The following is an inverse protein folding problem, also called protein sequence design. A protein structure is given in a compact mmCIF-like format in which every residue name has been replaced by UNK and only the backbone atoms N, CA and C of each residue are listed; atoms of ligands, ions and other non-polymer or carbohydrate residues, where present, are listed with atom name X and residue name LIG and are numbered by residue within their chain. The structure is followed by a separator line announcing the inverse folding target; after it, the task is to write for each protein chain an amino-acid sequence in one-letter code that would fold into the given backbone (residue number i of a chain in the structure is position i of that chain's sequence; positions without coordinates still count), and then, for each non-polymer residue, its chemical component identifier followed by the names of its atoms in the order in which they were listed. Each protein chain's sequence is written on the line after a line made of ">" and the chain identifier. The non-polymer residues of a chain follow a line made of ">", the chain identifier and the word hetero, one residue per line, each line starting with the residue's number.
data_IF_276625546983
#
_entry.id   IF_276625546983
#
_cell.length_a   1.000
_cell.length_b   1.000
_cell.length_c   1.000
_cell.angle_alpha   90.00
_cell.angle_beta   90.00
_cell.angle_gamma   90.00
#
_symmetry.space_group_name_H-M   'P 1'
#
loop_
_entity.id
_entity.type
_entity.pdbx_description
1 polymer ?
#
# COMPACT_ATOMS: atom_id res chain seq x y z
N UNK A 1 1.65 6.57 -5.28
CA UNK A 1 3.21 7.00 -4.30
C UNK A 1 4.31 6.49 -5.75
N UNK A 2 4.32 5.33 -6.33
CA UNK A 2 5.57 5.32 -7.45
C UNK A 2 5.19 6.34 -8.69
N UNK A 3 3.93 5.89 -8.92
CA UNK A 3 4.06 7.06 -10.22
C UNK A 3 4.28 8.36 -10.47
N UNK A 4 4.02 8.96 -9.06
CA UNK A 4 4.37 10.52 -8.76
C UNK A 4 5.85 11.04 -8.72
N UNK A 5 6.85 9.64 -9.14
CA UNK A 5 8.34 9.98 -9.30
C UNK A 5 8.75 9.20 -10.39
N UNK A 6 8.01 8.48 -10.76
CA UNK A 6 7.92 8.12 -12.48
C UNK A 6 8.38 6.61 -12.31
N UNK A 7 8.29 5.57 -11.09
CA UNK A 7 8.99 5.09 -11.33
C UNK A 7 7.73 3.67 -12.04
N UNK A 8 8.32 2.28 -12.03
CA UNK A 8 7.77 1.17 -12.93
C UNK A 8 7.71 0.17 -11.26
N UNK A 9 7.05 -0.66 -11.39
CA UNK A 9 7.11 -2.16 -10.31
C UNK A 9 8.70 -2.30 -10.70
N UNK A 10 9.00 -3.03 -11.06
CA UNK A 10 10.26 -3.67 -11.11
C UNK A 10 11.21 -2.40 -10.49
N UNK A 11 11.34 -1.27 -10.80
CA UNK A 11 12.39 -0.47 -10.61
C UNK A 11 12.11 -0.42 -9.25
N UNK A 12 11.32 0.14 -8.16
CA UNK A 12 11.21 0.43 -7.32
C UNK A 12 11.28 -1.15 -6.31
N UNK A 13 10.92 -2.09 -6.77
CA UNK A 13 11.21 -3.50 -6.07
C UNK A 13 12.46 -3.39 -6.02
N UNK A 14 13.58 -3.21 -7.43
CA UNK A 14 14.85 -3.83 -6.87
C UNK A 14 15.13 -2.50 -6.32
N UNK A 15 14.99 -1.41 -5.98
CA UNK A 15 15.45 -0.60 -5.13
C UNK A 15 15.25 -0.65 -3.62
N UNK A 16 14.39 -1.31 -3.34
CA UNK A 16 13.40 -1.55 -1.96
C UNK A 16 13.79 -3.02 -1.79
N UNK A 17 14.71 -3.96 -2.53
CA UNK A 17 15.36 -5.10 -2.08
C UNK A 17 14.16 -6.15 -2.01
N UNK A 18 13.01 -5.71 -3.18
CA UNK A 18 11.94 -6.90 -2.74
C UNK A 18 11.51 -7.55 -4.11
N UNK A 19 10.57 -8.68 -4.28
CA UNK A 19 10.33 -9.32 -5.19
C UNK A 19 9.40 -8.05 -6.17
N UNK A 20 8.97 -8.10 -7.70
CA UNK A 20 7.64 -7.59 -8.41
C UNK A 20 6.24 -7.78 -7.69
N UNK A 21 6.26 -9.09 -7.22
CA UNK A 21 5.27 -10.04 -7.09
C UNK A 21 4.98 -8.84 -5.52
N UNK A 22 5.84 -9.29 -4.86
CA UNK A 22 6.12 -8.44 -3.59
C UNK A 22 5.48 -6.88 -3.06
N UNK A 23 5.98 -6.15 -4.36
CA UNK A 23 5.49 -4.62 -4.30
C UNK A 23 4.19 -4.53 -5.11
N UNK A 24 3.49 -5.29 -5.60
CA UNK A 24 2.17 -5.35 -5.86
C UNK A 24 1.04 -5.51 -5.48
N UNK A 25 1.64 -6.45 -4.19
CA UNK A 25 0.72 -7.05 -2.92
C UNK A 25 0.80 -5.89 -2.23
N UNK A 26 2.28 -5.26 -2.06
CA UNK A 26 1.89 -3.89 -1.31
C UNK A 26 1.38 -2.78 -1.52
N UNK A 27 1.45 -2.59 -2.99
CA UNK A 27 0.14 -1.52 -3.59
C UNK A 27 -1.32 -1.83 -2.95
N UNK A 28 -1.95 -3.28 -3.38
CA UNK A 28 -2.61 -3.54 -2.87
C UNK A 28 -3.20 -3.29 -1.59
N UNK A 29 -2.20 -3.36 -0.11
CA UNK A 29 -2.97 -3.27 0.84
C UNK A 29 -2.80 -4.56 1.84
N UNK A 30 -2.12 -5.96 0.78
CA UNK A 30 -2.56 -6.92 1.18
C UNK A 30 -1.97 -6.79 2.75
N UNK A 31 -2.67 -7.92 3.73
CA UNK A 31 -2.32 -8.28 5.25
C UNK A 31 -1.33 -9.51 5.62
N UNK A 32 -0.82 -9.48 4.15
CA UNK A 32 -0.51 -11.00 3.91
C UNK A 32 1.23 -10.41 4.21
N UNK A 33 1.46 -9.15 3.73
CA UNK A 33 2.81 -8.64 3.86
C UNK A 33 3.33 -8.47 4.87
N UNK A 34 4.65 -8.42 5.35
CA UNK A 34 4.93 -8.42 6.47
C UNK A 34 5.39 -6.55 6.86
N UNK A 35 5.37 -5.86 7.79
CA UNK A 35 5.31 -4.72 8.37
C UNK A 35 6.54 -4.14 8.01
N UNK A 36 7.65 -4.91 7.45
CA UNK A 36 8.87 -4.82 7.44
C UNK A 36 9.02 -4.65 5.87
N UNK A 37 8.30 -5.40 5.23
CA UNK A 37 8.53 -5.23 3.72
C UNK A 37 7.83 -3.95 3.20
N UNK A 38 6.53 -3.31 3.86
CA UNK A 38 6.16 -2.20 3.36
C UNK A 38 7.43 -0.76 3.46
N UNK A 39 7.96 -1.08 5.18
CA UNK A 39 8.74 0.03 5.91
C UNK A 39 10.09 0.17 4.33
N UNK A 40 10.49 -0.93 3.98
CA UNK A 40 11.34 -1.30 2.77
C UNK A 40 11.35 -0.50 1.65
N UNK A 41 10.03 -0.56 1.42
CA UNK A 41 9.66 0.26 0.14
C UNK A 41 9.22 1.90 0.72
N UNK A 42 8.73 2.19 1.58
CA UNK A 42 8.57 3.39 2.14
C UNK A 42 9.94 4.38 2.41
N UNK A 43 11.35 3.42 2.77
CA UNK A 43 12.45 4.02 2.57
C UNK A 43 12.63 3.78 1.74
N UNK A 44 12.67 3.37 0.52
CA UNK A 44 13.20 3.35 -0.98
C UNK A 44 12.55 4.46 -1.63
N UNK A 45 11.33 5.00 -0.91
CA UNK A 45 10.95 6.46 -1.51
C UNK A 45 11.02 7.59 -1.25
N UNK A 46 11.46 7.50 -0.31
CA UNK A 46 12.10 8.52 0.98
C UNK A 46 11.30 9.22 0.93
N UNK A 47 9.59 8.13 1.55
CA UNK A 47 8.48 8.84 2.01
C UNK A 47 8.45 8.70 4.14
N UNK A 48 7.33 9.38 4.43
CA UNK A 48 6.87 9.27 5.22
C UNK A 48 5.18 8.46 5.56
N UNK A 49 5.11 7.95 6.60
CA UNK A 49 4.22 7.18 6.56
C UNK A 49 3.46 8.02 7.62
N UNK A 50 1.92 7.90 7.52
CA UNK A 50 0.61 8.41 7.87
C UNK A 50 -0.43 6.92 8.28
N UNK A 51 -0.15 6.62 9.72
CA UNK A 51 -0.96 5.84 10.49
C UNK A 51 -2.28 6.33 10.53
N UNK A 52 -2.99 5.66 9.96
CA UNK A 52 -5.07 6.04 10.40
C UNK A 52 -5.58 5.04 10.58
N UNK A 53 -6.57 5.21 11.73
CA UNK A 53 -7.27 3.71 12.30
C UNK A 53 -8.25 3.69 11.53
N UNK A 54 -8.07 2.39 11.71
CA UNK A 54 -9.35 1.85 10.48
C UNK A 54 -11.11 2.02 11.86
N UNK A 55 -11.89 3.04 10.84
CA UNK A 55 -13.17 2.88 11.82
C UNK A 55 -13.84 2.10 10.91
N UNK A 56 -14.61 1.68 11.61
CA UNK A 56 -16.28 0.76 10.55
C UNK A 56 -17.06 2.03 10.54
N UNK A 57 -17.35 1.89 9.19
CA UNK A 57 -18.32 2.75 8.42
C UNK A 57 -19.43 2.88 9.43
N UNK A 58 -20.13 3.71 9.50
CA UNK A 58 -21.64 4.40 10.26
C UNK A 58 -22.42 3.36 9.33
N UNK A 59 -23.67 3.25 9.90
CA UNK A 59 -24.90 2.72 8.95
C UNK A 59 -25.02 3.72 7.84
N UNK A 60 -25.34 4.88 7.95
CA UNK A 60 -25.13 6.00 7.04
C UNK A 60 -24.23 5.53 5.83
N UNK A 61 -22.74 5.58 5.97
CA UNK A 61 -21.79 5.43 5.50
C UNK A 61 -21.89 4.54 4.48
N UNK A 62 -22.47 3.06 4.80
CA UNK A 62 -22.93 1.85 4.50
C UNK A 62 -24.32 1.85 3.63
N UNK A 63 -24.71 2.38 3.39
CA UNK A 63 -26.13 1.73 2.23
C UNK A 63 -26.37 1.50 0.75
N UNK A 64 -24.75 2.32 0.26
CA UNK A 64 -24.51 1.87 -0.62
C UNK A 64 -24.21 0.46 -1.17
N UNK A 65 -23.63 -0.08 0.28
CA UNK A 65 -23.70 -1.80 0.36
C UNK A 65 -25.12 -2.79 0.13
N UNK A 66 -26.30 -1.89 0.79
CA UNK A 66 -27.18 -2.57 0.41
C UNK A 66 -28.31 -2.24 0.11
N UNK A 67 -28.01 -1.54 -1.05
CA UNK A 67 -28.44 -0.72 -2.36
C UNK A 67 -28.80 -1.75 -3.37
N UNK A 68 -28.62 -2.89 -3.67
CA UNK A 68 -28.14 -3.99 -4.79
C UNK A 68 -29.56 -4.46 -4.94
#
# INVERSE_FOLDING_TARGET
>A
MRLNRGYKQSELAELAGVTRQKLIEIEQGSPSVSMSAYARVFAALDSEVKLVPVSMPTLEEAEDLFNE
#
